data_IF_521995589454
#
_entry.id   IF_521995589454
#
_cell.length_a   1.000
_cell.length_b   1.000
_cell.length_c   1.000
_cell.angle_alpha   90.00
_cell.angle_beta   90.00
_cell.angle_gamma   90.00
#
_symmetry.space_group_name_H-M   'P 1'
#
loop_
_entity.id
_entity.type
_entity.pdbx_description
1 polymer ?
#
# COMPACT_ATOMS: atom_id res chain seq x y z
N UNK A 1 5.39 -20.10 -16.45
CA UNK A 1 4.73 -20.67 -15.59
C UNK A 1 5.40 -20.57 -14.82
N UNK A 2 4.72 -20.88 -13.20
CA UNK A 2 4.95 -20.73 -11.93
C UNK A 2 6.59 -19.66 -12.04
N UNK A 3 7.69 -19.87 -11.55
CA UNK A 3 8.60 -18.55 -12.08
C UNK A 3 9.30 -18.57 -12.84
N UNK A 4 8.77 -19.07 -13.58
CA UNK A 4 9.75 -19.17 -14.98
C UNK A 4 9.11 -18.04 -16.09
N UNK A 5 9.78 -17.19 -16.95
CA UNK A 5 9.29 -16.29 -18.02
C UNK A 5 10.28 -16.62 -19.55
N UNK A 6 9.96 -16.53 -19.96
CA UNK A 6 10.23 -16.30 -21.80
C UNK A 6 10.35 -15.10 -22.65
N UNK A 7 11.54 -15.06 -23.29
CA UNK A 7 11.25 -13.48 -23.90
C UNK A 7 10.76 -13.98 -25.20
N UNK A 8 10.98 -12.55 -26.24
CA UNK A 8 9.84 -12.41 -27.49
C UNK A 8 10.87 -13.68 -28.35
N UNK A 9 11.95 -14.23 -28.31
CA UNK A 9 12.89 -14.89 -29.06
C UNK A 9 12.97 -16.60 -28.18
N UNK A 10 12.35 -16.70 -27.55
CA UNK A 10 11.85 -17.74 -27.15
C UNK A 10 13.00 -18.57 -25.68
N UNK A 11 13.57 -17.55 -25.44
CA UNK A 11 14.78 -17.81 -24.48
C UNK A 11 14.27 -17.61 -22.83
N UNK A 12 14.16 -19.03 -22.26
CA UNK A 12 14.02 -19.04 -20.55
C UNK A 12 14.84 -18.30 -19.76
N UNK A 13 13.96 -17.73 -18.76
CA UNK A 13 14.81 -17.06 -17.39
C UNK A 13 14.17 -17.37 -16.28
N UNK A 14 14.37 -17.64 -15.28
CA UNK A 14 13.72 -17.89 -13.83
C UNK A 14 13.48 -16.14 -13.39
N UNK A 15 12.19 -16.11 -13.21
CA UNK A 15 11.64 -14.67 -12.39
C UNK A 15 11.81 -14.52 -11.15
N UNK A 16 12.97 -14.14 -11.04
CA UNK A 16 12.95 -13.34 -9.16
C UNK A 16 12.30 -12.36 -9.14
N UNK A 17 11.81 -11.21 -10.14
CA UNK A 17 11.25 -9.85 -9.96
C UNK A 17 9.76 -10.44 -9.70
N UNK A 18 9.23 -10.80 -10.15
CA UNK A 18 8.02 -11.50 -9.57
C UNK A 18 7.17 -10.66 -9.37
N UNK A 19 7.16 -9.62 -10.89
CA UNK A 19 6.21 -8.32 -11.12
C UNK A 19 6.43 -7.55 -9.70
N UNK A 20 7.68 -7.26 -9.56
CA UNK A 20 7.82 -6.40 -8.37
C UNK A 20 7.48 -6.95 -6.99
N UNK A 21 7.82 -8.55 -6.90
CA UNK A 21 6.75 -9.14 -5.31
C UNK A 21 5.84 -9.26 -5.27
N UNK A 22 4.51 -9.30 -6.52
CA UNK A 22 3.47 -8.85 -6.36
C UNK A 22 3.18 -10.66 -7.08
N UNK A 23 3.62 -11.48 -7.90
CA UNK A 23 3.14 -12.67 -8.06
C UNK A 23 3.61 -13.53 -7.37
N UNK A 24 3.20 -14.24 -5.67
CA UNK A 24 3.42 -14.76 -4.82
C UNK A 24 3.16 -16.45 -5.10
N UNK A 25 2.31 -16.27 -5.98
CA UNK A 25 2.07 -18.58 -5.92
C UNK A 25 2.56 -18.92 -7.65
N UNK A 26 3.46 -17.52 -8.06
CA UNK A 26 4.33 -17.65 -9.67
C UNK A 26 2.99 -17.37 -10.53
N UNK A 27 3.34 -17.35 -11.67
CA UNK A 27 2.88 -16.94 -13.33
C UNK A 27 1.91 -17.86 -13.36
N UNK A 28 0.57 -17.39 -13.66
CA UNK A 28 -0.54 -18.50 -14.09
C UNK A 28 -0.97 -20.05 -13.48
N UNK A 29 -1.07 -19.34 -12.08
CA UNK A 29 -1.62 -20.55 -11.24
C UNK A 29 -2.67 -21.17 -11.56
N UNK A 30 -3.03 -22.37 -11.64
CA UNK A 30 -3.88 -22.85 -12.64
C UNK A 30 -5.28 -22.96 -11.73
N UNK A 31 -4.88 -22.57 -10.26
CA UNK A 31 -7.03 -22.24 -9.22
C UNK A 31 -7.33 -21.08 -10.39
N UNK A 32 -6.11 -19.67 -9.96
CA UNK A 32 -6.56 -18.71 -10.32
C UNK A 32 -6.80 -18.29 -11.69
N UNK A 33 -6.26 -18.64 -12.95
CA UNK A 33 -6.33 -18.83 -13.99
C UNK A 33 -8.07 -20.21 -14.33
N UNK A 34 -8.20 -20.53 -13.64
CA UNK A 34 -9.66 -21.13 -13.33
C UNK A 34 -10.85 -20.48 -13.20
N UNK A 35 -10.40 -19.70 -11.75
CA UNK A 35 -11.67 -19.06 -11.55
C UNK A 35 -11.51 -17.61 -12.04
N UNK A 36 -10.56 -16.79 -13.12
CA UNK A 36 -11.12 -15.73 -13.55
C UNK A 36 -11.33 -16.21 -15.04
N UNK A 37 -11.33 -17.46 -15.21
CA UNK A 37 -11.94 -18.30 -17.25
C UNK A 37 -13.40 -18.22 -16.42
N UNK A 38 -14.08 -18.72 -15.24
CA UNK A 38 -15.25 -19.19 -14.47
C UNK A 38 -16.08 -17.90 -14.51
N UNK A 39 -14.90 -16.37 -13.58
CA UNK A 39 -16.04 -15.10 -13.53
C UNK A 39 -16.51 -14.64 -15.10
N UNK A 40 -15.45 -14.59 -15.90
CA UNK A 40 -15.97 -14.35 -17.10
C UNK A 40 -16.98 -14.44 -18.32
N UNK A 41 -17.52 -15.90 -17.97
CA UNK A 41 -18.86 -16.56 -18.05
C UNK A 41 -20.04 -15.80 -17.55
N UNK A 42 -19.72 -15.31 -16.13
CA UNK A 42 -20.74 -14.18 -15.38
C UNK A 42 -21.11 -12.71 -16.14
N UNK A 43 -19.88 -12.14 -15.63
CA UNK A 43 -19.51 -10.78 -16.02
C UNK A 43 -18.61 -10.19 -16.02
N UNK A 44 -18.09 -8.97 -16.47
CA UNK A 44 -16.76 -8.49 -16.39
C UNK A 44 -16.71 -7.48 -15.60
N UNK A 45 -17.80 -6.56 -15.26
CA UNK A 45 -17.94 -5.54 -14.16
C UNK A 45 -19.37 -5.17 -14.09
N UNK A 46 -19.57 -4.60 -12.53
CA UNK A 46 -20.63 -3.82 -12.32
C UNK A 46 -20.12 -2.95 -11.06
N UNK A 47 -20.43 -1.86 -11.00
CA UNK A 47 -20.60 -0.47 -9.70
C UNK A 47 -20.86 -1.40 -8.57
N UNK A 48 -20.53 -2.09 -7.51
CA UNK A 48 -20.37 -2.49 -6.59
C UNK A 48 -21.59 -1.98 -5.52
N UNK A 49 -21.17 -0.53 -5.70
CA UNK A 49 -22.50 0.33 -4.91
C UNK A 49 -23.84 -0.18 -5.86
N UNK A 50 -23.85 -0.18 -6.53
CA UNK A 50 -25.20 -0.23 -7.69
C UNK A 50 -25.77 -1.57 -7.38
N UNK A 51 -24.61 -2.51 -7.76
CA UNK A 51 -25.45 -3.84 -8.03
C UNK A 51 -24.07 -4.88 -7.17
N UNK A 52 -24.36 -4.76 -6.04
CA UNK A 52 -23.56 -5.87 -4.97
C UNK A 52 -23.47 -7.18 -5.84
N UNK A 53 -22.20 -8.04 -5.83
CA UNK A 53 -21.88 -9.03 -6.22
C UNK A 53 -20.76 -9.92 -4.86
N UNK A 54 -20.86 -11.31 -5.14
CA UNK A 54 -20.86 -11.84 -3.78
C UNK A 54 -18.75 -12.14 -3.72
N UNK A 55 -18.87 -12.65 -5.09
CA UNK A 55 -17.09 -12.33 -5.13
C UNK A 55 -15.99 -11.40 -4.22
N UNK A 56 -16.94 -10.21 -4.08
CA UNK A 56 -16.30 -8.69 -3.52
C UNK A 56 -16.64 -8.85 -2.03
N UNK A 57 -18.01 -9.00 -1.32
CA UNK A 57 -18.46 -9.58 -0.43
C UNK A 57 -17.48 -10.77 0.60
N UNK A 58 -17.36 -12.12 -0.13
CA UNK A 58 -16.30 -13.08 0.33
C UNK A 58 -14.98 -12.63 0.48
N UNK A 59 -14.36 -11.79 -0.49
CA UNK A 59 -13.23 -11.29 -0.50
C UNK A 59 -13.05 -9.82 0.82
N UNK A 60 -13.77 -9.61 1.40
CA UNK A 60 -14.24 -8.53 2.40
C UNK A 60 -14.35 -9.04 3.92
N UNK A 61 -14.98 -10.13 3.90
CA UNK A 61 -15.13 -11.14 5.07
C UNK A 61 -13.69 -12.11 5.16
N UNK A 62 -13.24 -12.49 4.09
CA UNK A 62 -11.64 -13.13 4.24
C UNK A 62 -10.45 -12.44 5.00
N UNK A 63 -10.31 -11.03 4.30
CA UNK A 63 -9.58 -9.90 4.37
C UNK A 63 -10.02 -9.66 5.97
N UNK A 64 -11.21 -9.27 6.25
CA UNK A 64 -11.84 -8.69 7.46
C UNK A 64 -11.14 -10.18 8.72
N UNK A 65 -11.45 -11.63 7.97
CA UNK A 65 -11.57 -12.66 9.29
C UNK A 65 -9.16 -12.65 9.18
N UNK A 66 -8.94 -12.47 8.42
CA UNK A 66 -7.11 -12.42 8.61
C UNK A 66 -6.48 -10.89 9.46
N UNK A 67 -7.21 -10.21 9.09
CA UNK A 67 -6.93 -8.48 9.60
C UNK A 67 -6.37 -9.20 11.10
N UNK A 68 -5.29 -8.28 11.87
CA UNK A 68 -4.50 -8.62 13.14
C UNK A 68 -5.42 -7.42 14.04
N UNK A 69 -6.32 -7.20 13.69
CA UNK A 69 -7.43 -6.31 14.43
C UNK A 69 -8.07 -7.15 14.90
N UNK A 70 -8.61 -6.66 16.29
CA UNK A 70 -9.17 -7.73 17.11
C UNK A 70 -10.66 -6.74 17.42
N UNK A 71 -10.92 -5.54 17.01
CA UNK A 71 -12.04 -4.80 16.33
C UNK A 71 -12.51 -5.32 15.84
N UNK A 72 -13.94 -5.05 15.51
CA UNK A 72 -14.82 -4.96 14.34
C UNK A 72 -14.30 -4.21 13.06
N UNK A 73 -14.17 -4.88 11.94
CA UNK A 73 -13.44 -4.37 10.63
C UNK A 73 -14.19 -4.52 9.42
N UNK A 74 -13.83 -3.52 8.57
CA UNK A 74 -14.42 -3.64 7.61
C UNK A 74 -13.39 -3.38 6.58
N UNK A 75 -13.79 -4.09 5.20
CA UNK A 75 -13.22 -3.76 3.85
C UNK A 75 -13.58 -3.04 3.49
N UNK A 76 -12.53 -2.09 2.31
CA UNK A 76 -12.96 -1.54 0.99
C UNK A 76 -11.72 -1.46 0.32
N UNK A 77 -12.31 -1.89 -1.13
CA UNK A 77 -11.05 -2.22 -1.98
C UNK A 77 -11.17 -1.39 -3.37
N UNK A 78 -10.05 -0.88 -3.88
CA UNK A 78 -9.44 0.11 -4.74
C UNK A 78 -8.65 -1.21 -5.46
N UNK A 79 -8.38 -0.27 -6.89
CA UNK A 79 -8.20 -0.27 -8.19
C UNK A 79 -6.71 -0.70 -7.86
N UNK A 80 -6.05 -0.03 -7.47
CA UNK A 80 -4.97 0.52 -7.14
C UNK A 80 -4.49 0.51 -5.69
N UNK A 81 -2.98 0.02 -5.47
CA UNK A 81 -1.93 0.42 -4.07
C UNK A 81 -2.29 1.58 -3.53
N UNK A 82 -1.83 3.05 -4.72
CA UNK A 82 -1.74 4.66 -4.49
C UNK A 82 -3.75 4.63 -4.28
N UNK A 83 -4.30 4.34 -5.23
CA UNK A 83 -5.88 4.46 -4.36
C UNK A 83 -6.23 4.13 -2.89
N UNK A 84 -5.81 2.88 -2.53
CA UNK A 84 -5.83 2.51 -1.13
C UNK A 84 -4.89 3.73 0.03
N UNK A 85 -3.73 3.78 -0.38
CA UNK A 85 -2.92 4.73 0.43
C UNK A 85 -3.62 5.95 0.00
N UNK A 86 -4.19 6.75 -0.50
CA UNK A 86 -4.94 7.98 -0.31
C UNK A 86 -5.78 7.99 0.05
N UNK A 87 -7.03 7.11 0.20
CA UNK A 87 -8.11 6.73 0.87
C UNK A 87 -7.95 6.34 2.45
N UNK A 88 -7.13 5.48 2.72
CA UNK A 88 -6.43 5.47 3.98
C UNK A 88 -5.95 6.72 4.97
N UNK A 89 -5.17 7.63 3.99
CA UNK A 89 -4.99 9.08 4.64
C UNK A 89 -6.36 9.84 4.79
N UNK A 90 -7.09 9.90 3.78
CA UNK A 90 -8.53 10.47 3.94
C UNK A 90 -9.50 10.09 4.91
N UNK A 91 -9.55 8.55 5.37
CA UNK A 91 -10.13 7.97 6.29
C UNK A 91 -9.58 8.61 7.44
N UNK A 92 -8.08 8.58 7.59
CA UNK A 92 -7.83 8.69 9.33
C UNK A 92 -8.01 10.20 9.07
N UNK A 93 -7.47 11.32 8.41
CA UNK A 93 -8.25 12.82 8.58
C UNK A 93 -9.53 13.03 8.99
N UNK A 94 -10.28 12.09 7.92
CA UNK A 94 -12.25 12.38 8.37
C UNK A 94 -12.24 11.78 9.83
N UNK A 95 -11.88 11.04 10.25
CA UNK A 95 -12.26 10.23 11.55
C UNK A 95 -11.32 10.53 12.47
N UNK A 96 -10.29 11.29 12.52
CA UNK A 96 -9.87 11.91 13.84
C UNK A 96 -10.16 13.67 13.75
N UNK A 97 -9.82 14.35 12.60
CA UNK A 97 -10.06 15.53 12.29
C UNK A 97 -8.64 15.87 12.72
N UNK A 98 -7.85 15.34 12.36
CA UNK A 98 -6.21 15.87 12.17
C UNK A 98 -5.60 15.81 11.05
N UNK A 99 -4.79 16.48 11.10
CA UNK A 99 -4.26 16.54 8.87
C UNK A 99 -2.98 15.96 8.97
N UNK A 100 -1.94 15.67 10.06
CA UNK A 100 -0.75 15.71 10.18
C UNK A 100 -0.45 13.87 10.26
N UNK A 101 0.94 13.43 9.58
CA UNK A 101 0.90 12.23 9.05
C UNK A 101 2.31 12.08 8.75
N UNK A 102 3.05 10.44 9.74
CA UNK A 102 4.39 10.40 9.80
C UNK A 102 4.41 8.96 9.34
N UNK A 103 5.10 9.10 8.04
CA UNK A 103 5.64 8.02 6.85
C UNK A 103 7.49 8.35 7.64
N UNK A 104 8.02 6.77 6.86
CA UNK A 104 8.80 6.53 7.11
C UNK A 104 10.32 6.35 5.72
N UNK A 105 10.93 6.87 5.89
CA UNK A 105 12.07 6.75 4.93
C UNK A 105 12.94 5.52 4.20
N UNK A 106 12.62 5.66 2.76
CA UNK A 106 12.69 4.22 2.08
C UNK A 106 11.26 3.64 2.05
N UNK A 107 10.59 4.17 2.53
CA UNK A 107 8.78 3.68 1.96
C UNK A 107 8.70 4.16 0.77
N UNK A 108 7.51 3.28 0.42
CA UNK A 108 6.94 3.58 -0.88
C UNK A 108 5.36 3.22 -1.19
N UNK A 109 4.62 4.42 -1.23
CA UNK A 109 3.59 4.63 -0.90
C UNK A 109 2.73 5.01 -2.12
N UNK A 110 2.97 4.94 -3.71
CA UNK A 110 2.73 5.05 -4.53
C UNK A 110 3.07 6.19 -5.52
N UNK A 111 2.63 6.69 -6.79
CA UNK A 111 3.00 8.50 -7.56
C UNK A 111 1.95 8.82 -7.74
N UNK A 112 0.60 9.06 -7.21
CA UNK A 112 -0.15 10.24 -7.03
C UNK A 112 0.08 11.24 -5.55
N UNK A 113 -0.05 11.86 -6.04
CA UNK A 113 0.61 13.35 -5.00
C UNK A 113 0.69 13.23 -3.45
N UNK A 114 -0.15 12.15 -3.15
CA UNK A 114 -0.08 12.19 -1.74
C UNK A 114 0.43 10.73 -1.79
N UNK A 115 0.38 10.19 -2.09
CA UNK A 115 2.07 8.73 -2.21
C UNK A 115 3.29 9.43 -2.48
N UNK A 116 3.65 9.97 -3.18
CA UNK A 116 4.23 11.30 -3.62
C UNK A 116 5.00 11.73 -2.27
N UNK A 117 4.02 12.37 -1.79
CA UNK A 117 4.55 13.20 -0.24
C UNK A 117 5.18 12.23 1.16
N UNK A 118 4.00 11.02 0.92
CA UNK A 118 4.81 9.85 1.97
C UNK A 118 5.64 8.97 1.24
N UNK A 119 6.35 9.03 -0.17
CA UNK A 119 6.98 7.89 -0.44
C UNK A 119 8.41 8.99 0.06
N UNK A 120 9.09 8.11 1.00
CA UNK A 120 10.43 8.03 1.90
C UNK A 120 11.90 8.52 1.01
N UNK A 121 11.84 8.66 -0.57
CA UNK A 121 12.57 8.73 -1.31
C UNK A 121 12.41 9.35 -2.37
N UNK A 122 13.88 10.46 -2.63
CA UNK A 122 13.40 11.69 -3.74
C UNK A 122 13.45 11.43 -4.64
N UNK A 123 15.02 11.06 -5.48
CA UNK A 123 15.12 10.14 -6.72
C UNK A 123 14.57 8.46 -7.24
N UNK A 124 13.83 8.02 -7.33
CA UNK A 124 13.83 8.58 -8.97
C UNK A 124 12.16 9.42 -9.14
N UNK A 125 11.42 9.65 -7.33
CA UNK A 125 10.10 9.72 -7.56
C UNK A 125 9.48 10.90 -6.86
N UNK A 126 10.23 11.70 -6.45
CA UNK A 126 9.63 13.00 -6.54
C UNK A 126 10.79 14.67 -7.44
N UNK A 127 11.32 14.03 -8.07
CA UNK A 127 12.37 15.33 -8.76
C UNK A 127 11.24 15.81 -9.87
N UNK A 128 11.21 17.01 -9.77
CA UNK A 128 10.31 17.88 -10.71
C UNK A 128 8.95 17.64 -10.48
N UNK A 129 8.18 16.86 -9.40
CA UNK A 129 6.68 16.80 -9.34
C UNK A 129 6.05 17.68 -8.21
N UNK A 130 6.80 18.49 -7.61
CA UNK A 130 6.23 19.15 -6.75
C UNK A 130 5.54 20.41 -6.91
N UNK A 131 4.68 21.20 -5.80
CA UNK A 131 4.32 21.08 -4.51
C UNK A 131 3.59 19.69 -3.89
N UNK A 132 4.19 18.93 -3.15
CA UNK A 132 3.33 17.99 -2.24
C UNK A 132 2.54 18.87 -1.34
N UNK A 133 1.24 17.78 -1.32
CA UNK A 133 0.77 17.96 -0.06
C UNK A 133 1.20 17.78 1.43
N UNK A 134 1.14 19.19 2.38
CA UNK A 134 1.79 19.42 3.30
C UNK A 134 1.12 18.77 4.31
N UNK A 135 1.97 18.74 5.94
CA UNK A 135 1.70 17.93 7.25
C UNK A 135 2.63 16.60 6.87
N UNK A 136 2.75 15.70 5.70
CA UNK A 136 3.96 14.57 6.10
C UNK A 136 5.24 14.68 6.11
N UNK A 137 5.59 14.22 7.37
CA UNK A 137 6.67 14.34 8.03
C UNK A 137 7.61 12.90 8.00
N UNK A 138 9.10 12.74 7.86
CA UNK A 138 9.22 11.48 7.42
C UNK A 138 10.41 10.88 8.72
N UNK A 139 9.91 9.74 9.84
CA UNK A 139 10.81 9.08 10.63
C UNK A 139 11.83 7.94 9.39
N UNK A 140 13.32 7.87 10.19
CA UNK A 140 13.91 6.49 9.56
C UNK A 140 13.06 5.74 9.98
N UNK A 141 13.48 4.31 8.76
CA UNK A 141 12.83 3.01 8.88
C UNK A 141 14.22 2.06 9.86
N UNK A 142 13.48 1.38 10.82
CA UNK A 142 14.89 0.80 11.79
C UNK A 142 15.27 -0.39 10.65
N UNK A 143 16.35 -0.46 10.58
CA UNK A 143 17.17 -1.61 9.73
C UNK A 143 18.37 -1.31 10.36
N UNK A 144 18.51 -2.95 11.28
CA UNK A 144 19.72 -2.56 11.68
C UNK A 144 21.01 -2.82 11.54
N UNK A 145 20.95 -3.49 10.06
CA UNK A 145 21.93 -3.72 9.19
C UNK A 145 22.50 -2.58 8.60
N UNK A 146 21.81 -0.85 8.57
CA UNK A 146 22.05 0.35 8.23
C UNK A 146 22.59 1.22 9.77
N UNK A 147 22.30 0.25 10.25
CA UNK A 147 22.87 1.36 12.03
C UNK A 147 21.30 1.82 12.31
N UNK A 148 20.62 1.53 12.00
CA UNK A 148 19.51 2.41 12.41
C UNK A 148 18.25 1.39 13.24
N UNK A 149 18.26 1.00 14.56
CA UNK A 149 17.37 0.61 15.49
C UNK A 149 16.15 1.24 15.56
N UNK A 150 15.30 0.26 16.33
CA UNK A 150 13.70 0.73 16.68
C UNK A 150 13.91 1.75 17.61
N UNK A 151 14.44 2.13 18.21
CA UNK A 151 14.88 3.31 19.54
C UNK A 151 14.81 4.46 18.52
N UNK A 152 16.24 4.24 17.30
CA UNK A 152 16.46 5.67 16.70
C UNK A 152 15.22 6.07 15.92
N UNK A 153 14.47 5.16 15.47
CA UNK A 153 12.79 5.69 14.69
C UNK A 153 12.12 5.89 15.73
N UNK A 154 11.92 5.70 16.87
CA UNK A 154 11.11 6.49 17.94
C UNK A 154 11.68 7.44 18.45
N UNK A 155 12.82 7.74 18.44
CA UNK A 155 13.50 9.09 19.41
C UNK A 155 13.15 9.91 18.24
N UNK A 156 13.19 9.69 16.57
CA UNK A 156 13.22 10.40 15.81
C UNK A 156 12.12 10.88 15.63
N UNK A 157 10.77 10.08 15.59
CA UNK A 157 9.51 10.51 15.87
C UNK A 157 8.95 11.59 17.28
N UNK A 158 9.53 11.10 18.04
CA UNK A 158 9.34 11.81 19.51
C UNK A 158 9.92 12.93 19.15
N UNK A 159 11.29 13.60 18.44
CA UNK A 159 11.70 14.62 18.03
C UNK A 159 10.82 15.17 16.77
N UNK A 160 10.28 15.40 16.16
CA UNK A 160 9.15 15.41 14.80
C UNK A 160 7.97 16.04 16.50
N UNK A 161 7.54 15.54 17.61
CA UNK A 161 6.57 15.98 17.98
C UNK A 161 7.03 16.78 18.56
N UNK A 162 8.56 17.08 19.12
CA UNK A 162 9.07 18.23 19.57
C UNK A 162 9.36 19.93 18.62
N UNK A 163 9.67 19.35 17.52
CA UNK A 163 10.07 20.11 15.90
C UNK A 163 9.12 20.85 15.28
N UNK A 164 8.30 19.72 14.64
CA UNK A 164 7.60 20.11 13.63
C UNK A 164 6.20 19.95 13.51
N UNK A 165 5.58 19.13 14.68
CA UNK A 165 4.01 18.76 14.31
C UNK A 165 3.62 18.24 16.36
N UNK A 166 2.87 19.27 16.44
CA UNK A 166 1.93 18.58 18.20
C UNK A 166 1.50 17.46 17.78
N UNK A 167 1.71 16.39 18.52
CA UNK A 167 1.38 14.68 18.59
C UNK A 167 -0.55 14.94 18.24
N UNK A 168 -1.04 15.81 18.56
CA UNK A 168 -2.61 15.70 18.92
C UNK A 168 -3.11 16.00 17.59
N UNK A 169 -2.11 16.83 16.45
CA UNK A 169 -2.49 16.67 15.52
C UNK A 169 -2.18 15.59 14.27
N UNK A 170 -1.36 14.76 14.94
CA UNK A 170 -1.22 13.80 14.21
C UNK A 170 -2.35 12.51 13.88
N UNK A 171 -2.96 12.35 12.59
CA UNK A 171 -4.05 11.59 12.07
C UNK A 171 -3.71 10.50 12.16
N UNK A 172 -2.11 9.46 11.44
CA UNK A 172 -1.70 8.87 11.23
C UNK A 172 -0.27 8.56 11.16
N UNK A 173 0.20 7.17 11.67
CA UNK A 173 1.73 6.50 11.16
C UNK A 173 1.25 5.38 9.98
N UNK A 174 2.10 5.83 9.23
CA UNK A 174 2.17 4.98 7.70
C UNK A 174 3.40 4.04 7.75
N UNK A 175 3.12 3.07 6.89
CA UNK A 175 4.48 1.80 7.08
C UNK A 175 4.87 1.67 5.50
#
# INVERSE_FOLDING_TARGET
ENAEIWDVEGKRYIDFGGGIAVVNTGHRHPKQIAAIAEQLNHFTHTCYQVVPYESYVRLAERVNDAAPIKAATKATFFTTGAEAVENSIKIARAYTGRSGVIAFSGGFHGRTMMGLALTGKVVPYKTGFGPFPAEVFHAPYPVELHGVSAQDSLDAIAHIFKSDIDPARVAAIIL
#
